data_IF_971481987459
#
_entry.id   IF_971481987459
#
_cell.length_a   1.000
_cell.length_b   1.000
_cell.length_c   1.000
_cell.angle_alpha   90.00
_cell.angle_beta   90.00
_cell.angle_gamma   90.00
#
_symmetry.space_group_name_H-M   'P 1'
#
loop_
_entity.id
_entity.type
_entity.pdbx_description
1 polymer ?
#
# COMPACT_ATOMS: atom_id res chain seq x y z
N UNK A 1 98.24 -15.38 26.82
CA UNK A 1 98.14 -15.50 25.76
C UNK A 1 97.37 -15.65 24.89
N UNK A 2 96.79 -15.21 23.73
CA UNK A 2 95.86 -15.08 22.84
C UNK A 2 96.10 -16.12 22.12
N UNK A 3 94.52 -16.48 21.70
CA UNK A 3 94.56 -17.21 20.73
C UNK A 3 92.77 -17.21 20.47
N UNK A 4 92.66 -16.65 18.93
CA UNK A 4 91.35 -15.90 18.36
C UNK A 4 90.78 -17.22 17.94
N UNK A 5 88.95 -16.20 18.08
CA UNK A 5 87.66 -17.08 18.45
C UNK A 5 87.31 -15.93 17.08
N UNK A 6 87.25 -16.34 15.96
CA UNK A 6 86.86 -16.17 14.62
C UNK A 6 85.27 -15.59 14.96
N UNK A 7 84.50 -14.74 14.98
CA UNK A 7 82.90 -14.57 14.59
C UNK A 7 82.65 -14.68 13.27
N UNK A 8 81.49 -15.43 13.18
CA UNK A 8 81.45 -15.71 11.92
C UNK A 8 80.44 -14.52 11.18
N UNK A 9 81.43 -13.73 10.43
CA UNK A 9 80.91 -12.81 9.20
C UNK A 9 79.17 -13.36 9.00
N UNK A 10 78.37 -12.20 9.37
CA UNK A 10 76.44 -12.71 8.78
C UNK A 10 76.85 -11.92 7.15
N UNK A 11 77.30 -12.58 6.20
CA UNK A 11 77.21 -11.74 5.17
C UNK A 11 75.41 -11.64 4.97
N UNK A 12 74.94 -10.69 4.89
CA UNK A 12 73.97 -10.00 4.74
C UNK A 12 73.99 -10.21 3.00
N UNK A 13 73.07 -10.78 2.12
CA UNK A 13 73.45 -11.15 0.47
C UNK A 13 73.12 -9.71 0.14
N UNK A 14 73.51 -8.82 -0.49
CA UNK A 14 73.02 -7.61 -1.19
C UNK A 14 72.14 -8.28 -2.30
N UNK A 15 71.52 -9.03 -2.16
CA UNK A 15 70.44 -9.19 -3.84
C UNK A 15 69.57 -7.81 -3.83
N UNK A 16 70.36 -7.03 -4.39
CA UNK A 16 69.00 -5.85 -5.05
C UNK A 16 70.04 -4.92 -5.98
N UNK A 17 70.96 -5.46 -6.80
CA UNK A 17 71.90 -4.59 -7.22
C UNK A 17 71.16 -4.15 -8.89
N UNK A 18 70.67 -4.68 -9.32
CA UNK A 18 69.88 -4.81 -10.17
C UNK A 18 68.28 -3.63 -10.32
N UNK A 19 67.44 -4.35 -9.55
CA UNK A 19 66.43 -3.70 -9.25
C UNK A 19 66.71 -2.49 -8.27
N UNK A 20 67.10 -1.88 -7.82
CA UNK A 20 67.80 -1.10 -6.79
C UNK A 20 68.51 -0.13 -8.15
N UNK A 21 69.20 -0.56 -9.13
CA UNK A 21 69.78 0.48 -9.67
C UNK A 21 68.78 0.90 -10.80
N UNK A 22 67.66 0.44 -11.18
CA UNK A 22 66.51 0.28 -11.91
C UNK A 22 65.42 1.08 -11.33
N UNK A 23 64.90 1.03 -9.82
CA UNK A 23 64.81 2.23 -9.35
C UNK A 23 64.74 3.77 -9.31
N UNK A 24 66.28 3.43 -8.48
CA UNK A 24 67.26 4.57 -8.62
C UNK A 24 67.09 5.34 -9.72
N UNK A 25 67.49 5.23 -10.86
CA UNK A 25 67.13 5.41 -12.43
C UNK A 25 66.52 5.63 -13.33
N UNK A 26 65.44 4.80 -13.11
CA UNK A 26 64.21 5.00 -13.75
C UNK A 26 63.08 5.57 -12.84
N UNK A 27 62.92 5.02 -12.13
CA UNK A 27 61.02 5.33 -11.08
C UNK A 27 61.87 6.71 -10.12
N UNK A 28 62.87 6.38 -9.75
CA UNK A 28 63.51 8.16 -8.91
C UNK A 28 63.33 9.54 -9.50
N UNK A 29 64.01 9.68 -10.76
CA UNK A 29 63.96 10.52 -11.92
C UNK A 29 62.81 10.94 -12.28
N UNK A 30 61.60 9.83 -12.26
CA UNK A 30 60.06 10.19 -12.69
C UNK A 30 59.50 10.74 -11.62
N UNK A 31 59.51 10.05 -10.71
CA UNK A 31 58.82 10.90 -9.16
C UNK A 31 59.35 12.12 -9.10
N UNK A 32 60.67 12.46 -9.19
CA UNK A 32 61.06 13.79 -8.99
C UNK A 32 60.33 14.49 -10.01
N UNK A 33 60.32 14.27 -11.32
CA UNK A 33 59.52 15.34 -12.36
C UNK A 33 57.99 15.58 -12.06
N UNK A 34 57.22 14.09 -11.59
CA UNK A 34 55.99 14.26 -11.19
C UNK A 34 56.02 15.29 -9.69
N UNK A 35 56.94 15.29 -9.21
CA UNK A 35 56.95 15.73 -7.28
C UNK A 35 56.97 17.57 -7.68
N UNK A 36 58.17 17.75 -8.77
CA UNK A 36 58.46 19.13 -9.20
C UNK A 36 57.28 19.83 -9.45
N UNK A 37 56.17 18.95 -10.48
CA UNK A 37 54.92 19.17 -11.51
C UNK A 37 53.53 19.47 -10.32
N UNK A 38 54.00 18.63 -9.15
CA UNK A 38 53.31 18.99 -7.97
C UNK A 38 53.21 19.96 -7.10
N UNK A 39 54.15 20.23 -6.56
CA UNK A 39 54.76 21.46 -6.35
C UNK A 39 54.62 23.03 -7.14
N UNK A 40 55.01 22.93 -8.66
CA UNK A 40 54.15 23.79 -9.19
C UNK A 40 53.25 24.42 -9.08
N UNK A 41 52.14 22.90 -9.51
CA UNK A 41 50.67 22.97 -9.15
C UNK A 41 50.12 23.87 -7.96
N UNK A 42 50.69 23.51 -6.98
CA UNK A 42 50.32 23.79 -5.78
C UNK A 42 50.57 25.41 -5.67
N UNK A 43 51.86 25.92 -6.19
CA UNK A 43 52.24 27.10 -5.96
C UNK A 43 51.75 28.20 -7.23
N UNK A 44 51.17 27.55 -8.20
CA UNK A 44 50.53 28.21 -9.34
C UNK A 44 48.97 28.61 -9.23
N UNK A 45 48.19 28.30 -8.00
CA UNK A 45 46.86 28.42 -7.87
C UNK A 45 45.83 27.44 -8.54
N UNK A 46 45.77 25.94 -8.49
CA UNK A 46 45.29 25.23 -9.12
C UNK A 46 44.15 25.70 -10.68
N UNK A 47 45.01 25.89 -11.73
CA UNK A 47 44.38 25.26 -12.99
C UNK A 47 45.04 24.81 -13.73
N UNK A 48 45.54 23.26 -14.13
CA UNK A 48 46.37 22.98 -14.77
C UNK A 48 45.68 22.71 -16.39
N UNK A 49 44.87 23.25 -16.65
CA UNK A 49 44.27 23.53 -17.96
C UNK A 49 44.58 24.74 -19.04
N UNK A 50 45.37 25.01 -17.80
CA UNK A 50 45.82 26.12 -19.12
C UNK A 50 47.45 25.44 -20.08
N UNK A 51 47.66 24.77 -20.59
CA UNK A 51 48.25 23.90 -21.17
C UNK A 51 48.42 24.79 -22.49
N UNK A 52 48.06 25.72 -23.04
CA UNK A 52 48.01 26.02 -24.13
C UNK A 52 49.60 27.36 -24.46
N UNK A 53 50.01 27.56 -23.51
CA UNK A 53 50.99 28.27 -23.22
C UNK A 53 52.35 27.89 -23.30
N UNK A 54 52.49 26.69 -22.72
CA UNK A 54 53.74 26.23 -22.66
C UNK A 54 54.06 25.11 -24.55
N UNK A 55 54.78 25.69 -25.06
CA UNK A 55 55.02 25.24 -26.28
C UNK A 55 56.24 23.97 -26.41
N UNK A 56 55.52 22.77 -25.76
CA UNK A 56 56.32 21.79 -25.93
C UNK A 56 55.82 20.94 -26.79
N UNK A 57 57.48 20.84 -28.01
CA UNK A 57 57.65 19.99 -29.08
C UNK A 57 57.08 18.19 -29.21
N UNK A 58 56.60 18.24 -28.40
CA UNK A 58 55.65 16.77 -28.57
C UNK A 58 54.04 16.85 -28.37
N UNK A 59 53.55 17.95 -27.50
CA UNK A 59 51.83 17.86 -27.38
C UNK A 59 50.85 18.71 -28.33
N UNK A 60 50.84 18.44 -29.76
CA UNK A 60 49.89 19.32 -30.57
C UNK A 60 48.83 18.98 -30.56
N UNK A 61 47.93 19.32 -29.65
CA UNK A 61 46.19 19.10 -29.24
C UNK A 61 46.20 19.54 -30.89
N UNK A 62 45.43 18.78 -31.53
CA UNK A 62 44.86 18.90 -32.96
C UNK A 62 43.79 19.15 -33.13
N UNK A 63 43.19 20.08 -33.82
CA UNK A 63 41.72 20.89 -34.29
C UNK A 63 40.53 19.60 -33.86
N UNK A 64 41.06 18.31 -34.49
CA UNK A 64 40.48 17.05 -33.92
C UNK A 64 39.98 16.83 -32.59
N UNK A 65 40.86 17.16 -31.64
CA UNK A 65 40.44 16.78 -30.14
C UNK A 65 39.37 17.92 -29.35
N UNK A 66 39.52 18.93 -29.93
CA UNK A 66 38.97 20.44 -29.54
C UNK A 66 37.43 20.21 -30.04
N UNK A 67 37.38 19.76 -31.64
CA UNK A 67 36.19 19.45 -32.20
C UNK A 67 35.03 17.88 -31.54
N UNK A 68 35.88 17.52 -31.02
CA UNK A 68 35.81 15.86 -30.41
C UNK A 68 35.16 16.38 -28.59
N UNK A 69 36.26 17.33 -28.13
CA UNK A 69 35.23 18.01 -27.06
C UNK A 69 33.93 18.77 -26.62
N UNK A 70 34.38 19.35 -27.77
CA UNK A 70 32.96 20.17 -27.76
C UNK A 70 31.46 19.54 -28.08
N UNK A 71 32.13 18.39 -29.14
CA UNK A 71 30.74 17.39 -29.66
C UNK A 71 29.96 16.72 -28.16
N UNK A 72 31.17 16.21 -27.17
CA UNK A 72 31.11 15.71 -26.32
C UNK A 72 30.47 16.02 -25.02
N UNK A 73 30.54 17.48 -25.19
CA UNK A 73 30.02 18.75 -24.40
C UNK A 73 28.49 18.67 -24.93
N UNK A 74 28.06 19.34 -26.03
CA UNK A 74 26.84 19.43 -26.98
C UNK A 74 26.22 18.15 -26.55
N UNK A 75 26.48 16.78 -26.61
CA UNK A 75 25.94 15.54 -26.55
C UNK A 75 25.44 14.93 -25.11
N UNK A 76 26.60 15.69 -23.65
CA UNK A 76 25.83 15.79 -22.68
C UNK A 76 24.85 16.97 -21.95
N UNK A 77 24.67 17.82 -22.44
CA UNK A 77 23.64 18.65 -22.44
C UNK A 77 22.45 17.94 -23.59
N UNK A 78 22.29 17.78 -24.06
CA UNK A 78 21.10 17.02 -24.58
C UNK A 78 20.93 15.87 -23.65
N UNK A 79 21.89 15.28 -23.20
CA UNK A 79 20.92 13.84 -22.25
C UNK A 79 20.67 14.87 -20.94
N UNK A 80 21.21 16.11 -20.61
CA UNK A 80 20.73 16.47 -19.11
C UNK A 80 19.46 17.26 -19.33
N UNK A 81 19.12 17.34 -20.57
CA UNK A 81 17.76 18.27 -21.44
C UNK A 81 16.64 17.23 -21.23
N UNK A 82 17.06 15.57 -22.06
CA UNK A 82 16.67 14.51 -21.91
C UNK A 82 15.99 14.10 -20.33
N UNK A 83 17.05 13.82 -20.09
CA UNK A 83 16.63 13.34 -18.33
C UNK A 83 15.28 14.46 -17.24
N UNK A 84 16.00 15.72 -17.97
CA UNK A 84 15.27 16.77 -17.16
C UNK A 84 13.37 16.52 -17.71
N UNK A 85 13.28 16.23 -19.14
CA UNK A 85 12.21 15.57 -19.35
C UNK A 85 11.05 14.34 -19.22
N UNK A 86 12.21 13.76 -18.51
CA UNK A 86 11.70 12.32 -18.02
C UNK A 86 11.67 12.84 -16.32
N UNK A 87 12.30 13.47 -15.66
CA UNK A 87 12.08 14.08 -14.44
C UNK A 87 10.39 14.40 -14.29
N UNK A 88 10.47 15.58 -15.09
CA UNK A 88 9.22 16.17 -14.99
C UNK A 88 8.25 15.67 -15.50
N UNK A 89 8.26 14.62 -16.64
CA UNK A 89 6.98 13.61 -17.06
C UNK A 89 6.81 12.90 -15.83
N UNK A 90 7.85 12.09 -14.62
CA UNK A 90 8.27 11.25 -13.84
C UNK A 90 6.91 12.09 -12.46
N UNK A 91 7.60 13.39 -12.30
CA UNK A 91 6.89 13.92 -11.44
C UNK A 91 5.76 14.14 -11.58
N UNK A 92 4.93 14.75 -12.79
CA UNK A 92 3.23 14.69 -13.10
C UNK A 92 2.75 13.36 -13.26
N UNK A 93 3.43 12.52 -13.25
CA UNK A 93 2.96 11.12 -12.79
C UNK A 93 2.75 10.57 -11.60
N UNK A 94 3.51 11.26 -10.59
CA UNK A 94 3.61 10.83 -9.27
C UNK A 94 2.36 11.86 -8.86
N UNK A 95 2.55 13.56 -8.93
CA UNK A 95 1.43 13.98 -8.07
C UNK A 95 0.07 13.32 -9.43
N UNK A 96 -0.36 12.98 -10.90
CA UNK A 96 -1.60 12.42 -10.63
C UNK A 96 -1.70 11.19 -10.06
N UNK A 97 -0.57 10.19 -9.87
CA UNK A 97 -1.28 9.21 -8.71
C UNK A 97 -1.08 9.32 -7.52
N UNK A 98 -0.67 10.24 -6.60
CA UNK A 98 -0.89 10.92 -5.60
C UNK A 98 -2.62 11.49 -5.42
N UNK A 99 -3.13 12.23 -6.33
CA UNK A 99 -4.46 12.75 -6.54
C UNK A 99 -5.38 11.67 -6.71
N UNK A 100 -5.25 10.44 -7.47
CA UNK A 100 -5.91 9.50 -7.93
C UNK A 100 -6.27 8.67 -6.17
N UNK A 101 -4.87 8.40 -5.70
CA UNK A 101 -4.76 7.56 -4.29
C UNK A 101 -5.96 8.30 -3.24
N UNK A 102 -5.38 9.58 -3.26
CA UNK A 102 -6.26 10.46 -2.34
C UNK A 102 -7.65 10.44 -2.43
N UNK A 103 -8.16 10.23 -3.81
CA UNK A 103 -9.58 10.45 -4.08
C UNK A 103 -10.28 9.31 -4.02
N UNK A 104 -9.35 7.98 -4.30
CA UNK A 104 -9.59 6.54 -3.68
C UNK A 104 -9.77 6.19 -2.45
N UNK A 105 -8.92 6.59 -1.52
CA UNK A 105 -8.82 7.18 0.01
C UNK A 105 -10.06 7.32 0.37
N UNK A 106 -10.36 8.76 -0.04
CA UNK A 106 -11.45 9.20 -0.15
C UNK A 106 -13.11 8.83 0.12
N UNK A 107 -12.93 7.99 -1.12
CA UNK A 107 -14.05 7.20 -1.66
C UNK A 107 -14.51 6.00 -0.71
N UNK A 108 -13.31 5.66 -0.23
CA UNK A 108 -13.42 4.53 0.35
C UNK A 108 -13.93 4.51 1.67
N UNK A 109 -13.16 5.81 2.30
CA UNK A 109 -13.77 6.06 4.04
C UNK A 109 -15.45 6.38 3.46
N UNK A 110 -16.02 6.73 2.68
CA UNK A 110 -17.50 7.46 2.76
C UNK A 110 -18.16 6.21 2.64
N UNK A 111 -17.28 5.10 2.03
CA UNK A 111 -18.11 3.50 1.36
C UNK A 111 -18.11 2.93 2.94
N UNK A 112 -16.78 3.06 3.83
CA UNK A 112 -17.17 2.22 5.16
C UNK A 112 -17.97 2.76 5.76
N UNK A 113 -18.14 4.37 5.84
CA UNK A 113 -19.25 5.10 6.61
C UNK A 113 -20.40 4.55 6.30
N UNK A 114 -20.73 4.66 4.93
CA UNK A 114 -22.24 4.19 4.53
C UNK A 114 -22.25 2.76 4.28
N UNK A 115 -21.42 1.70 4.50
CA UNK A 115 -21.58 0.29 5.29
C UNK A 115 -21.76 0.46 6.74
N UNK A 116 -20.89 0.85 7.45
CA UNK A 116 -21.47 0.67 9.17
C UNK A 116 -22.90 1.31 9.28
N UNK A 117 -23.25 2.30 8.93
CA UNK A 117 -25.10 2.60 9.11
C UNK A 117 -26.07 2.48 8.12
N UNK A 118 -24.87 1.45 7.23
CA UNK A 118 -26.21 0.26 6.71
C UNK A 118 -26.61 -1.09 7.79
N UNK A 119 -25.39 -1.23 8.02
CA UNK A 119 -25.29 -2.29 9.33
C UNK A 119 -26.09 -1.89 10.53
N UNK A 120 -25.89 -0.80 11.18
CA UNK A 120 -26.49 -0.70 11.96
C UNK A 120 -28.14 -0.32 11.89
N UNK A 121 -28.34 0.41 10.84
CA UNK A 121 -30.20 0.72 10.12
C UNK A 121 -30.71 -1.29 10.63
N UNK A 122 -29.94 -2.21 9.46
CA UNK A 122 -30.22 -3.65 9.50
C UNK A 122 -30.32 -4.41 10.55
N UNK A 123 -29.18 -3.72 11.85
CA UNK A 123 -29.76 -4.44 12.99
C UNK A 123 -30.55 -3.80 13.72
N UNK A 124 -31.21 -2.29 13.91
CA UNK A 124 -32.01 -1.71 13.94
C UNK A 124 -33.12 -2.30 13.94
N UNK A 125 -33.45 -2.74 12.67
CA UNK A 125 -34.29 -3.39 11.68
C UNK A 125 -34.91 -5.04 11.99
N UNK A 126 -34.03 -5.22 12.28
CA UNK A 126 -33.86 -6.83 12.69
C UNK A 126 -34.08 -7.05 14.05
N UNK A 127 -33.50 -5.94 15.05
CA UNK A 127 -34.42 -5.70 16.53
C UNK A 127 -35.64 -5.37 16.54
N UNK A 128 -36.32 -4.46 15.97
CA UNK A 128 -37.44 -4.18 15.96
C UNK A 128 -38.55 -5.27 15.32
N UNK A 129 -38.07 -6.24 14.28
CA UNK A 129 -38.83 -7.38 14.28
C UNK A 129 -38.66 -8.58 14.93
N UNK A 130 -37.97 -8.78 15.59
CA UNK A 130 -37.85 -9.96 16.88
C UNK A 130 -38.80 -9.21 17.85
N UNK A 131 -38.64 -8.24 17.86
CA UNK A 131 -39.58 -7.98 19.13
C UNK A 131 -40.87 -7.96 18.45
N UNK A 132 -41.38 -7.61 17.79
CA UNK A 132 -42.64 -7.36 17.27
C UNK A 132 -43.46 -9.21 16.86
N UNK A 133 -42.01 -10.27 16.76
CA UNK A 133 -42.43 -11.84 16.49
C UNK A 133 -42.93 -12.11 17.87
N UNK A 134 -41.40 -11.58 18.98
CA UNK A 134 -42.08 -11.93 20.18
C UNK A 134 -43.30 -11.68 21.13
N UNK A 135 -43.70 -10.21 20.78
CA UNK A 135 -44.68 -9.69 20.96
C UNK A 135 -46.28 -10.55 20.65
N UNK A 136 -45.93 -10.72 19.67
CA UNK A 136 -47.00 -11.42 18.25
C UNK A 136 -47.12 -13.12 18.99
N UNK A 137 -45.80 -13.74 19.18
CA UNK A 137 -46.23 -15.05 19.75
C UNK A 137 -46.91 -15.37 21.24
N UNK A 138 -46.42 -13.53 21.84
CA UNK A 138 -46.93 -13.63 23.71
C UNK A 138 -48.58 -14.03 23.10
N UNK A 139 -49.12 -13.11 22.24
CA UNK A 139 -50.62 -12.62 21.96
C UNK A 139 -51.29 -14.02 21.32
N UNK A 140 -50.61 -14.75 20.94
CA UNK A 140 -50.77 -16.38 20.06
C UNK A 140 -50.85 -17.05 21.41
N UNK A 141 -49.83 -17.30 22.66
CA UNK A 141 -50.00 -18.09 23.88
C UNK A 141 -51.17 -18.04 24.26
N UNK A 142 -51.25 -16.38 24.30
CA UNK A 142 -52.45 -15.76 25.46
C UNK A 142 -53.92 -16.54 24.75
N UNK A 143 -54.00 -16.55 23.33
CA UNK A 143 -55.38 -17.10 22.95
C UNK A 143 -55.40 -18.67 23.35
N UNK A 144 -53.97 -19.20 22.69
CA UNK A 144 -54.12 -20.78 23.23
C UNK A 144 -54.47 -21.14 24.61
N UNK A 145 -54.01 -20.43 25.83
CA UNK A 145 -54.41 -20.46 27.01
C UNK A 145 -56.16 -20.02 27.21
N UNK A 146 -56.69 -19.29 26.37
CA UNK A 146 -57.35 -18.92 26.90
C UNK A 146 -58.59 -19.77 26.48
N UNK A 147 -60.16 -19.87 27.34
CA UNK A 147 -60.91 -20.45 27.20
C UNK A 147 -62.00 -20.92 25.86
N UNK A 148 -61.81 -21.87 24.98
CA UNK A 148 -62.63 -21.49 23.92
C UNK A 148 -63.60 -20.33 23.95
N UNK A 149 -64.92 -20.68 24.95
CA UNK A 149 -65.94 -19.82 24.98
C UNK A 149 -65.54 -18.24 25.26
N UNK A 150 -64.58 -18.35 25.73
CA UNK A 150 -63.85 -16.63 25.67
C UNK A 150 -63.37 -15.89 24.59
N UNK A 151 -62.42 -16.93 24.19
CA UNK A 151 -61.64 -16.48 22.79
C UNK A 151 -62.57 -16.44 21.68
N UNK A 152 -63.35 -16.78 21.59
CA UNK A 152 -64.37 -16.65 20.35
C UNK A 152 -65.15 -15.56 20.05
N UNK A 153 -65.75 -15.12 21.17
CA UNK A 153 -66.78 -13.68 21.28
C UNK A 153 -66.03 -12.55 21.20
N UNK A 154 -64.54 -12.39 21.50
CA UNK A 154 -63.43 -11.52 21.25
C UNK A 154 -62.44 -11.90 19.54
N UNK A 155 -62.23 -12.78 19.29
CA UNK A 155 -62.23 -12.77 17.72
C UNK A 155 -62.92 -12.54 16.73
N UNK A 156 -64.12 -13.06 17.11
CA UNK A 156 -65.33 -12.69 16.08
C UNK A 156 -65.91 -11.24 16.11
N UNK A 157 -65.52 -10.02 17.25
CA UNK A 157 -65.17 -8.89 17.17
C UNK A 157 -64.23 -8.16 16.81
N UNK A 158 -63.10 -9.11 16.54
CA UNK A 158 -61.90 -8.07 15.73
C UNK A 158 -61.80 -7.81 14.40
N UNK A 159 -61.19 -7.29 13.88
CA UNK A 159 -61.48 -6.76 11.99
C UNK A 159 -60.80 -8.67 11.64
N UNK A 160 -61.54 -8.70 10.45
CA UNK A 160 -61.12 -10.12 9.62
C UNK A 160 -59.66 -10.37 9.12
N UNK A 161 -58.84 -9.57 9.25
CA UNK A 161 -57.23 -9.59 8.85
C UNK A 161 -56.66 -9.46 10.02
N UNK A 162 -56.56 -9.55 11.44
CA UNK A 162 -56.25 -9.54 12.73
C UNK A 162 -56.78 -11.26 13.31
N UNK A 163 -58.30 -11.53 13.06
CA UNK A 163 -58.69 -12.34 13.54
C UNK A 163 -58.15 -13.25 12.62
N UNK A 164 -57.71 -13.27 10.95
CA UNK A 164 -57.33 -14.42 10.82
C UNK A 164 -55.64 -14.73 11.01
N UNK A 165 -54.90 -13.64 10.97
CA UNK A 165 -53.90 -13.74 11.39
C UNK A 165 -53.27 -14.42 12.82
N UNK A 166 -54.44 -13.72 13.61
CA UNK A 166 -54.51 -14.88 15.04
C UNK A 166 -54.57 -16.34 14.67
N UNK A 167 -55.75 -16.65 14.05
CA UNK A 167 -56.52 -18.06 13.67
C UNK A 167 -54.98 -18.74 13.15
N UNK A 168 -54.42 -18.54 11.56
CA UNK A 168 -54.05 -19.10 11.30
C UNK A 168 -52.49 -19.45 11.88
N UNK A 169 -51.94 -18.72 12.83
CA UNK A 169 -51.11 -19.09 13.52
C UNK A 169 -51.31 -20.46 15.19
N UNK A 170 -52.53 -20.36 15.39
CA UNK A 170 -53.17 -21.11 16.52
C UNK A 170 -52.72 -22.28 16.31
N UNK A 171 -52.95 -23.39 17.05
CA UNK A 171 -52.90 -25.39 16.85
C UNK A 171 -54.59 -25.11 15.96
N UNK A 172 -54.77 -26.34 15.36
CA UNK A 172 -55.79 -26.51 14.48
C UNK A 172 -56.80 -27.11 16.02
N UNK A 173 -56.24 -27.86 16.87
CA UNK A 173 -57.35 -27.91 17.54
C UNK A 173 -57.45 -27.07 18.27
N UNK A 174 -56.99 -26.01 18.56
CA UNK A 174 -57.39 -24.95 19.36
C UNK A 174 -58.55 -23.97 18.33
N UNK A 175 -58.10 -24.14 17.08
CA UNK A 175 -59.23 -22.81 16.28
C UNK A 175 -60.09 -23.90 16.60
N UNK A 176 -60.43 -25.32 16.23
CA UNK A 176 -61.77 -26.25 15.89
C UNK A 176 -62.65 -25.65 17.19
N UNK A 177 -62.06 -25.95 18.54
CA UNK A 177 -62.62 -25.38 19.83
C UNK A 177 -62.58 -23.80 19.75
N UNK A 178 -62.25 -22.75 19.38
CA UNK A 178 -62.68 -21.82 18.86
C UNK A 178 -63.79 -21.84 18.14
N UNK A 179 -64.16 -22.65 17.12
CA UNK A 179 -65.14 -22.37 16.01
C UNK A 179 -66.51 -23.05 16.36
N UNK A 180 -66.32 -24.13 17.53
CA UNK A 180 -67.22 -24.80 18.25
C UNK A 180 -67.79 -23.89 19.08
N UNK A 181 -67.38 -22.76 19.67
CA UNK A 181 -67.67 -21.48 20.13
C UNK A 181 -68.71 -20.36 19.55
N UNK A 182 -68.03 -20.32 18.27
CA UNK A 182 -68.60 -18.79 17.37
C UNK A 182 -69.68 -19.51 16.54
N UNK A 183 -70.95 -18.75 15.91
CA UNK A 183 -71.69 -19.15 15.22
C UNK A 183 -71.48 -19.81 13.94
N UNK A 184 -72.56 -20.58 13.40
CA UNK A 184 -72.25 -21.02 11.98
C UNK A 184 -72.02 -20.37 10.84
N UNK A 185 -72.48 -19.02 11.31
CA UNK A 185 -71.81 -17.89 9.91
C UNK A 185 -70.63 -17.40 10.06
N UNK A 186 -69.97 -17.08 11.63
CA UNK A 186 -68.80 -16.65 11.87
C UNK A 186 -68.24 -17.54 11.32
N UNK A 187 -67.43 -18.78 11.73
CA UNK A 187 -67.30 -20.15 11.19
C UNK A 187 -66.86 -20.58 9.89
N UNK A 188 -67.78 -20.44 9.51
CA UNK A 188 -68.10 -20.39 7.85
C UNK A 188 -67.08 -19.22 7.12
N UNK A 189 -67.37 -17.99 7.45
CA UNK A 189 -66.48 -17.13 6.88
C UNK A 189 -65.10 -16.82 7.51
N UNK A 190 -64.37 -17.04 8.15
CA UNK A 190 -63.17 -17.35 9.11
C UNK A 190 -62.77 -18.89 8.58
N UNK A 191 -63.43 -19.90 8.08
CA UNK A 191 -62.74 -21.40 7.21
C UNK A 191 -62.76 -20.53 5.67
N UNK A 192 -63.09 -20.08 4.90
CA UNK A 192 -63.47 -19.59 3.79
C UNK A 192 -62.53 -18.70 3.29
N UNK A 193 -61.82 -17.63 4.64
CA UNK A 193 -60.72 -16.62 4.37
C UNK A 193 -59.75 -17.77 4.44
N UNK A 194 -59.85 -18.65 6.02
CA UNK A 194 -58.11 -19.21 5.97
C UNK A 194 -57.66 -19.95 4.94
N UNK A 195 -59.11 -20.34 3.78
CA UNK A 195 -58.96 -21.64 2.71
C UNK A 195 -58.62 -20.44 1.53
N UNK A 196 -58.30 -19.46 1.50
CA UNK A 196 -57.72 -18.32 0.39
C UNK A 196 -56.40 -17.80 0.63
N UNK A 197 -55.94 -18.03 2.14
CA UNK A 197 -54.50 -17.19 2.31
C UNK A 197 -53.72 -18.49 1.52
#
# INVERSE_FOLDING_TARGET
MAKEAKLPQEKEKKRGGFFKKFFLFGIVPIAFIAAALLVIMQLSGGNIFKLDQLNIPFISSTDKDKEKAAEQVKNNDQKVLELQGVIAEKEAQIAQLQTELDTANQEKEKVVTEQEKLVFEMEKVQREQDDTKREFSEIISTYEKMAPKAAAPVIAKMSDVEALRILSNLKPDTVAKIFEKMTPEQAAKYTELLAKE
#
